data_IF_294240058427
#
_entry.id   IF_294240058427
#
_cell.length_a   1.000
_cell.length_b   1.000
_cell.length_c   1.000
_cell.angle_alpha   90.00
_cell.angle_beta   90.00
_cell.angle_gamma   90.00
#
_symmetry.space_group_name_H-M   'P 1'
#
loop_
_entity.id
_entity.type
_entity.pdbx_description
1 polymer ?
#
# COMPACT_ATOMS: atom_id res chain seq x y z
N UNK A 1 -12.25 -8.65 -21.85
CA UNK A 1 -11.01 -8.80 -22.65
C UNK A 1 -10.13 -8.24 -20.64
N UNK A 2 -9.53 -9.56 -20.28
CA UNK A 2 -9.15 -9.28 -19.00
C UNK A 2 -7.21 -9.21 -19.67
N UNK A 3 -7.01 -7.44 -19.16
CA UNK A 3 -5.69 -7.06 -19.50
C UNK A 3 -4.97 -7.61 -18.63
N UNK A 4 -4.41 -8.50 -19.17
CA UNK A 4 -3.01 -9.09 -19.13
C UNK A 4 -2.19 -8.47 -18.03
N UNK A 5 -1.71 -8.92 -16.83
CA UNK A 5 -0.97 -8.14 -16.16
C UNK A 5 0.46 -8.05 -16.78
N UNK A 6 0.73 -6.96 -17.06
CA UNK A 6 2.42 -6.80 -17.88
C UNK A 6 3.50 -7.52 -17.16
N UNK A 7 3.94 -8.73 -17.58
CA UNK A 7 5.12 -9.40 -17.44
C UNK A 7 6.32 -9.51 -18.18
N UNK A 8 7.54 -9.55 -17.64
CA UNK A 8 8.44 -9.98 -18.73
C UNK A 8 9.17 -11.24 -17.93
N UNK A 9 9.55 -11.61 -18.86
CA UNK A 9 10.23 -13.35 -18.34
C UNK A 9 11.21 -13.54 -19.35
N UNK A 10 12.10 -14.29 -18.79
CA UNK A 10 13.45 -14.42 -19.21
C UNK A 10 14.45 -13.61 -18.20
N UNK A 11 16.16 -14.11 -18.25
CA UNK A 11 16.66 -13.28 -16.41
C UNK A 11 17.29 -12.15 -17.73
N UNK A 12 17.68 -12.40 -18.71
CA UNK A 12 18.10 -11.36 -19.11
C UNK A 12 16.90 -10.10 -19.62
N UNK A 13 15.78 -10.28 -20.42
CA UNK A 13 15.28 -9.31 -20.37
C UNK A 13 14.57 -8.67 -18.66
N UNK A 14 14.46 -9.22 -17.82
CA UNK A 14 14.14 -9.04 -16.33
C UNK A 14 15.52 -7.80 -16.03
N UNK A 15 16.59 -8.15 -16.33
CA UNK A 15 17.74 -7.52 -16.22
C UNK A 15 18.09 -6.05 -16.60
N UNK A 16 17.60 -6.27 -18.11
CA UNK A 16 17.24 -5.15 -18.80
C UNK A 16 16.42 -4.22 -18.37
N UNK A 17 14.96 -4.47 -17.85
CA UNK A 17 13.91 -3.81 -17.22
C UNK A 17 14.18 -3.01 -16.09
N UNK A 18 15.28 -3.75 -14.93
CA UNK A 18 15.84 -2.81 -14.08
C UNK A 18 16.45 -2.32 -14.24
N UNK A 19 17.34 -2.21 -15.13
CA UNK A 19 18.37 -1.21 -15.99
C UNK A 19 17.75 0.08 -16.48
N UNK A 20 16.48 -0.37 -17.19
CA UNK A 20 15.95 0.57 -17.93
C UNK A 20 14.38 1.40 -17.17
N UNK A 21 14.92 0.74 -15.80
CA UNK A 21 14.41 1.81 -14.64
C UNK A 21 12.68 1.37 -14.25
N UNK A 22 11.87 0.01 -14.71
CA UNK A 22 11.10 -0.02 -15.14
C UNK A 22 10.79 -0.53 -13.58
N UNK A 23 9.19 0.24 -13.11
CA UNK A 23 8.38 -0.36 -12.07
C UNK A 23 8.48 -1.47 -11.88
N UNK A 24 9.05 -2.59 -11.02
CA UNK A 24 9.14 -4.08 -10.58
C UNK A 24 8.11 -4.25 -9.63
N UNK A 25 6.88 -4.91 -9.82
CA UNK A 25 6.05 -5.28 -8.72
C UNK A 25 6.95 -6.58 -7.46
N UNK A 26 7.11 -7.37 -8.51
CA UNK A 26 7.89 -8.48 -7.74
C UNK A 26 8.74 -9.33 -8.82
N UNK A 27 9.47 -10.14 -8.07
CA UNK A 27 9.92 -11.19 -9.33
C UNK A 27 9.69 -12.56 -8.87
N UNK A 28 9.23 -13.74 -9.29
CA UNK A 28 9.55 -14.99 -9.29
C UNK A 28 10.93 -15.54 -9.79
N UNK A 29 11.43 -15.88 -9.20
CA UNK A 29 12.31 -17.05 -9.22
C UNK A 29 12.67 -17.99 -9.19
N UNK A 30 13.17 -19.63 -9.92
CA UNK A 30 13.19 -21.04 -9.85
C UNK A 30 14.25 -21.30 -8.36
N UNK A 31 13.71 -21.85 -7.27
CA UNK A 31 14.15 -22.27 -6.25
C UNK A 31 15.96 -22.45 -6.48
N UNK A 32 16.17 -23.43 -7.58
CA UNK A 32 17.71 -24.02 -8.24
C UNK A 32 18.51 -23.32 -8.99
N UNK A 33 17.60 -22.31 -9.16
CA UNK A 33 18.83 -20.79 -10.37
C UNK A 33 19.90 -21.18 -10.02
N UNK A 34 20.77 -21.81 -10.83
CA UNK A 34 22.32 -21.38 -10.62
C UNK A 34 23.24 -21.01 -12.35
N UNK A 35 22.59 -20.02 -12.91
CA UNK A 35 23.78 -19.47 -14.14
C UNK A 35 24.22 -18.24 -14.05
N UNK A 36 24.93 -17.70 -14.53
CA UNK A 36 25.76 -16.86 -14.11
C UNK A 36 24.92 -15.83 -14.57
N UNK A 37 23.96 -15.39 -15.70
CA UNK A 37 22.93 -14.76 -15.46
C UNK A 37 22.35 -14.28 -14.28
N UNK A 38 21.84 -15.09 -13.62
CA UNK A 38 21.55 -15.33 -11.90
C UNK A 38 22.08 -14.43 -11.05
N UNK A 39 23.51 -14.48 -11.06
CA UNK A 39 24.27 -13.98 -10.37
C UNK A 39 24.26 -12.34 -10.68
N UNK A 40 24.24 -12.44 -12.06
CA UNK A 40 24.01 -10.80 -12.53
C UNK A 40 23.04 -10.05 -11.96
N UNK A 41 21.33 -10.80 -12.25
CA UNK A 41 20.00 -10.60 -11.52
C UNK A 41 20.48 -9.93 -10.41
N UNK A 42 20.78 -11.03 -8.95
CA UNK A 42 21.00 -10.88 -7.90
C UNK A 42 21.92 -9.59 -7.84
N UNK A 43 22.56 -9.23 -8.40
CA UNK A 43 23.83 -8.03 -8.22
C UNK A 43 22.97 -6.97 -8.75
N UNK A 44 22.60 -7.15 -9.57
CA UNK A 44 21.15 -5.62 -10.00
C UNK A 44 19.93 -5.79 -9.10
N UNK A 45 19.45 -6.62 -8.43
CA UNK A 45 18.45 -6.70 -7.03
C UNK A 45 19.15 -5.88 -5.81
N UNK A 46 20.50 -6.02 -5.79
CA UNK A 46 21.10 -5.64 -4.45
C UNK A 46 20.77 -3.84 -4.22
N UNK A 47 19.89 -3.64 -3.11
CA UNK A 47 20.02 -2.14 -2.57
C UNK A 47 18.41 -2.07 -3.48
N UNK A 48 18.08 -2.47 -3.93
CA UNK A 48 16.23 -2.51 -4.75
C UNK A 48 15.90 -2.88 -3.70
N UNK A 49 14.32 -2.31 -3.70
CA UNK A 49 13.00 -2.87 -3.10
C UNK A 49 12.30 -3.71 -3.47
N UNK A 50 13.04 -4.41 -4.49
CA UNK A 50 11.90 -5.31 -5.60
C UNK A 50 11.79 -6.54 -4.68
N UNK A 51 10.95 -7.47 -3.99
CA UNK A 51 10.58 -8.43 -3.82
C UNK A 51 11.13 -9.82 -4.18
N UNK A 52 11.83 -10.60 -4.40
CA UNK A 52 12.26 -11.33 -5.05
C UNK A 52 11.63 -12.79 -4.61
N UNK A 53 10.85 -13.36 -4.76
CA UNK A 53 9.95 -14.89 -4.15
C UNK A 53 10.88 -16.06 -5.11
N UNK A 54 11.46 -17.28 -4.17
CA UNK A 54 11.97 -18.02 -4.91
C UNK A 54 11.10 -19.26 -4.43
N UNK A 55 10.61 -19.70 -6.13
CA UNK A 55 9.40 -21.28 -6.07
C UNK A 55 9.45 -22.25 -7.14
N UNK A 56 8.81 -23.04 -6.79
CA UNK A 56 9.62 -24.15 -7.75
C UNK A 56 8.84 -23.94 -9.29
N UNK A 57 9.50 -24.37 -10.06
CA UNK A 57 9.13 -24.59 -11.46
C UNK A 57 7.67 -24.67 -11.92
N UNK A 58 7.30 -25.27 -11.39
CA UNK A 58 5.33 -25.64 -12.04
C UNK A 58 4.63 -24.65 -12.02
N UNK A 59 5.69 -23.80 -10.76
CA UNK A 59 4.59 -22.57 -10.66
C UNK A 59 4.86 -21.13 -11.36
N UNK A 60 5.87 -21.20 -11.86
CA UNK A 60 6.12 -20.18 -13.11
C UNK A 60 5.50 -20.94 -14.43
N UNK A 61 5.65 -22.09 -14.53
CA UNK A 61 5.13 -22.87 -15.60
C UNK A 61 3.39 -22.93 -15.57
N UNK A 62 2.97 -22.85 -14.65
CA UNK A 62 1.46 -22.50 -14.76
C UNK A 62 0.75 -21.06 -14.53
N UNK A 63 1.94 -19.54 -14.77
CA UNK A 63 1.76 -18.69 -15.13
C UNK A 63 2.00 -18.54 -16.65
N UNK A 64 3.19 -18.91 -16.80
CA UNK A 64 3.63 -18.68 -18.28
C UNK A 64 4.58 -19.84 -18.81
N UNK A 65 3.68 -20.63 -19.87
CA UNK A 65 4.71 -21.74 -20.74
C UNK A 65 5.88 -21.31 -21.51
N UNK A 66 6.28 -19.98 -21.76
CA UNK A 66 6.95 -19.54 -22.78
C UNK A 66 8.32 -19.68 -22.40
N UNK A 67 9.45 -19.85 -23.08
CA UNK A 67 11.02 -19.74 -22.44
C UNK A 67 11.13 -18.91 -21.20
N UNK A 68 10.76 -19.27 -20.21
CA UNK A 68 11.10 -18.29 -19.08
C UNK A 68 12.61 -18.41 -18.05
N UNK A 69 13.33 -19.05 -18.46
CA UNK A 69 14.62 -19.34 -18.23
C UNK A 69 13.89 -19.45 -16.59
N UNK A 70 13.45 -19.63 -16.17
CA UNK A 70 13.23 -19.50 -14.37
C UNK A 70 13.08 -18.31 -13.39
N UNK A 71 12.61 -17.21 -13.95
CA UNK A 71 12.50 -15.92 -14.01
C UNK A 71 11.59 -15.52 -14.57
N UNK A 72 10.26 -14.63 -13.89
CA UNK A 72 9.43 -13.59 -14.15
C UNK A 72 9.24 -12.52 -13.67
N UNK A 73 9.05 -11.10 -14.12
CA UNK A 73 8.95 -10.30 -13.28
C UNK A 73 7.84 -9.77 -13.21
N UNK A 74 6.54 -8.90 -12.46
CA UNK A 74 5.47 -8.30 -12.62
C UNK A 74 5.60 -6.71 -12.98
N UNK A 75 5.19 -6.29 -13.60
CA UNK A 75 5.35 -4.72 -13.42
C UNK A 75 4.43 -4.14 -12.75
N UNK A 76 4.92 -3.23 -11.92
CA UNK A 76 3.52 -2.46 -11.29
C UNK A 76 2.80 -1.33 -11.93
N UNK A 77 1.53 -1.20 -11.59
CA UNK A 77 1.29 -0.16 -12.67
C UNK A 77 1.47 1.20 -11.53
N UNK A 78 2.02 1.24 -11.04
CA UNK A 78 2.59 2.95 -10.25
C UNK A 78 3.88 2.73 -9.82
N UNK A 79 4.51 3.99 -9.84
CA UNK A 79 5.66 4.08 -9.06
C UNK A 79 5.48 3.56 -7.47
N UNK A 80 6.23 3.37 -6.60
CA UNK A 80 6.73 3.20 -5.22
C UNK A 80 7.48 4.22 -5.05
N UNK A 81 7.04 4.76 -3.77
CA UNK A 81 7.65 5.96 -3.01
C UNK A 81 8.02 5.31 -1.61
N UNK A 82 9.28 6.20 -0.76
CA UNK A 82 9.75 5.83 0.16
C UNK A 82 9.13 6.82 1.35
N UNK A 83 8.88 6.22 2.26
CA UNK A 83 8.53 7.39 3.83
C UNK A 83 9.59 8.12 4.14
N UNK A 84 10.38 7.76 3.58
CA UNK A 84 11.66 8.62 4.09
C UNK A 84 11.83 10.57 3.26
N UNK A 85 11.03 10.26 1.95
CA UNK A 85 11.18 11.09 1.20
C UNK A 85 9.82 12.01 1.25
N UNK A 86 8.66 10.88 1.28
CA UNK A 86 6.99 11.90 1.15
C UNK A 86 6.88 12.68 2.42
N UNK A 87 7.51 12.03 4.17
CA UNK A 87 7.35 12.42 5.73
C UNK A 87 7.44 13.98 5.24
N UNK A 88 8.89 14.36 5.00
CA UNK A 88 9.73 15.57 4.58
C UNK A 88 9.14 16.67 3.35
N UNK A 89 8.44 16.18 2.58
CA UNK A 89 7.83 16.71 1.60
C UNK A 89 6.37 17.54 2.52
N UNK A 90 5.33 16.47 2.78
CA UNK A 90 4.51 16.71 3.40
C UNK A 90 4.40 17.82 4.30
N UNK A 91 5.48 17.74 5.67
CA UNK A 91 5.92 18.98 6.24
C UNK A 91 5.81 20.18 5.90
N UNK A 92 7.22 20.12 4.90
CA UNK A 92 7.23 21.21 3.74
C UNK A 92 6.33 21.98 3.51
N UNK A 93 4.60 21.42 3.11
CA UNK A 93 3.93 22.01 2.26
C UNK A 93 2.76 22.56 3.44
N UNK A 94 3.19 22.41 4.92
CA UNK A 94 2.65 23.35 5.79
C UNK A 94 1.47 22.09 6.21
N UNK A 95 1.24 20.69 5.82
CA UNK A 95 0.27 19.86 6.29
C UNK A 95 0.69 19.39 7.54
N UNK A 96 -0.03 19.12 8.52
CA UNK A 96 -0.19 17.58 9.39
C UNK A 96 -0.86 16.48 8.57
N UNK A 97 0.86 15.76 8.85
CA UNK A 97 -0.13 14.72 7.55
C UNK A 97 -0.62 13.54 7.75
N UNK A 98 -1.52 12.92 7.52
CA UNK A 98 -2.39 11.59 7.72
C UNK A 98 -2.40 10.37 7.01
N UNK A 99 -1.60 9.68 7.67
CA UNK A 99 -0.72 8.13 7.05
C UNK A 99 -1.77 7.15 7.43
N UNK A 100 -1.77 5.99 6.27
CA UNK A 100 -2.26 4.89 6.74
C UNK A 100 -1.26 3.58 6.31
N UNK A 101 -1.29 2.94 7.04
CA UNK A 101 0.15 1.97 7.20
C UNK A 101 -0.84 0.29 7.32
N UNK A 102 -0.64 -0.43 5.75
CA UNK A 102 -1.41 -1.66 5.66
C UNK A 102 -0.21 -2.77 5.75
N UNK A 103 -0.58 -3.81 7.14
CA UNK A 103 0.22 -5.02 7.04
C UNK A 103 -0.64 -5.78 7.08
N UNK A 104 -0.16 -6.94 5.95
CA UNK A 104 -0.93 -8.43 5.65
C UNK A 104 -2.07 -8.22 4.77
N UNK A 105 -2.43 -6.72 4.15
CA UNK A 105 -3.55 -7.01 2.95
C UNK A 105 -2.81 -7.46 1.42
N UNK A 106 -3.08 -8.82 1.21
CA UNK A 106 -2.54 -9.06 -0.06
C UNK A 106 -3.59 -9.37 -0.88
N UNK A 107 -5.10 -9.16 -0.88
CA UNK A 107 -6.25 -8.97 -1.49
C UNK A 107 -6.43 -7.77 -2.72
N UNK A 108 -5.88 -7.56 -3.78
CA UNK A 108 -5.88 -6.75 -4.57
C UNK A 108 -7.36 -5.55 -4.35
N UNK A 109 -8.31 -6.55 -4.38
CA UNK A 109 -9.81 -6.10 -4.49
C UNK A 109 -9.95 -5.38 -3.28
N UNK A 110 -9.16 -5.65 -2.21
CA UNK A 110 -9.34 -5.05 -0.85
C UNK A 110 -8.68 -3.57 -0.55
N UNK A 111 -7.18 -4.07 -1.59
CA UNK A 111 -6.51 -3.08 -1.18
C UNK A 111 -7.06 -1.60 -2.23
N UNK A 112 -7.85 -1.72 -3.40
CA UNK A 112 -7.98 -0.74 -4.28
C UNK A 112 -8.83 -0.41 -3.77
N UNK A 113 -10.30 -0.86 -2.83
CA UNK A 113 -11.29 -0.37 -2.12
C UNK A 113 -10.66 0.72 -1.08
N UNK A 114 -9.72 0.26 -0.19
CA UNK A 114 -9.03 0.81 0.48
C UNK A 114 -8.57 2.46 0.00
N UNK A 115 -8.05 2.06 -0.70
CA UNK A 115 -6.98 3.44 -1.61
C UNK A 115 -8.04 4.25 -1.95
N UNK A 116 -9.03 3.87 -3.10
CA UNK A 116 -9.70 4.56 -3.26
C UNK A 116 -10.94 5.82 -1.76
N UNK A 117 -11.35 4.57 -0.58
CA UNK A 117 -11.55 5.21 0.65
C UNK A 117 -10.36 5.92 1.01
N UNK A 118 -9.36 5.92 1.11
CA UNK A 118 -7.81 6.59 1.70
C UNK A 118 -7.90 8.42 0.62
N UNK A 119 -8.38 7.98 -0.69
CA UNK A 119 -8.22 9.46 -1.52
C UNK A 119 -9.37 10.45 -1.18
N UNK A 120 -10.51 9.66 -1.04
CA UNK A 120 -12.02 10.29 -0.09
C UNK A 120 -11.56 10.85 0.96
N UNK A 121 -11.03 10.39 1.79
CA UNK A 121 -10.37 10.53 3.10
C UNK A 121 -9.58 11.69 3.36
N UNK A 122 -8.76 11.97 2.00
CA UNK A 122 -7.35 12.94 1.88
C UNK A 122 -6.41 12.31 3.33
N UNK A 123 -6.38 11.08 2.73
CA UNK A 123 -4.96 10.48 3.46
C UNK A 123 -3.79 10.97 2.54
N UNK A 124 -2.52 11.17 2.68
CA UNK A 124 -1.67 11.71 2.14
C UNK A 124 -0.67 10.72 1.20
N UNK A 125 -0.63 9.72 1.96
CA UNK A 125 -0.23 8.40 1.51
C UNK A 125 -0.60 7.37 2.42
N UNK A 126 0.06 5.87 1.82
CA UNK A 126 -0.49 4.51 1.55
C UNK A 126 0.69 4.15 2.02
N UNK A 127 1.38 3.45 3.03
CA UNK A 127 2.64 2.76 3.41
C UNK A 127 1.91 0.95 3.28
N UNK A 128 3.05 0.32 2.76
CA UNK A 128 2.98 -1.26 2.97
C UNK A 128 4.37 -2.03 2.59
N UNK A 129 4.00 -3.22 3.48
CA UNK A 129 5.72 -4.20 3.59
C UNK A 129 5.76 -4.51 1.78
N UNK A 130 7.16 -4.56 1.79
CA UNK A 130 7.70 -5.11 0.90
C UNK A 130 7.18 -6.38 0.57
N UNK A 131 7.20 -6.83 1.56
CA UNK A 131 6.96 -8.72 1.68
C UNK A 131 5.43 -8.62 2.11
N UNK A 132 4.58 -9.73 1.60
CA UNK A 132 3.47 -10.18 2.33
C UNK A 132 2.38 -9.37 1.77
N UNK A 133 2.71 -8.38 1.08
CA UNK A 133 1.78 -7.48 0.65
C UNK A 133 1.01 -7.73 -1.10
N UNK A 134 0.20 -6.61 -1.36
CA UNK A 134 -0.40 -6.62 -2.54
C UNK A 134 0.38 -6.45 -3.54
N UNK A 135 -0.37 -6.69 -4.64
CA UNK A 135 0.64 -6.59 -5.92
C UNK A 135 -0.16 -5.23 -6.88
N UNK A 136 0.47 -4.31 -6.62
CA UNK A 136 -0.57 -3.12 -7.64
C UNK A 136 -0.20 -3.22 -8.56
N UNK A 137 -1.67 -4.03 -9.48
CA UNK A 137 -1.53 -4.39 -11.24
C UNK A 137 -3.17 -3.31 -11.67
N UNK A 138 -3.23 -3.83 -12.65
CA UNK A 138 -4.39 -3.27 -13.45
C UNK A 138 -5.61 -3.49 -12.49
N UNK A 139 -5.93 -4.39 -11.94
CA UNK A 139 -7.08 -4.52 -10.74
C UNK A 139 -7.58 -3.80 -9.82
N UNK A 140 -5.96 -3.67 -9.33
CA UNK A 140 -5.86 -2.57 -8.59
C UNK A 140 -5.90 -1.16 -8.43
N UNK A 141 -5.74 -0.58 -9.86
CA UNK A 141 -6.23 0.60 -10.31
C UNK A 141 -7.37 0.65 -10.68
N UNK A 142 -8.18 -0.26 -11.76
CA UNK A 142 -9.30 -0.60 -11.60
C UNK A 142 -10.11 -0.07 -10.30
N UNK A 143 -10.08 -0.87 -9.48
CA UNK A 143 -10.74 -1.57 -7.86
C UNK A 143 -10.41 0.09 -7.30
N UNK A 144 -9.54 0.73 -7.24
CA UNK A 144 -9.44 2.09 -6.79
C UNK A 144 -10.19 3.09 -6.82
N UNK A 145 -10.65 3.01 -8.49
CA UNK A 145 -11.48 4.34 -9.36
C UNK A 145 -10.68 5.02 -9.43
N UNK A 146 -9.32 5.16 -9.61
CA UNK A 146 -8.42 5.95 -10.22
C UNK A 146 -7.83 6.81 -9.23
N UNK A 147 -7.72 6.16 -7.82
CA UNK A 147 -7.47 7.02 -6.57
C UNK A 147 -5.58 6.49 -6.74
N UNK A 148 -5.11 5.44 -6.60
CA UNK A 148 -3.94 5.06 -7.17
C UNK A 148 -2.87 5.66 -8.32
N UNK A 149 -3.79 6.64 -8.99
CA UNK A 149 -2.98 7.62 -9.92
C UNK A 149 -1.98 8.85 -9.06
N UNK A 150 -2.85 9.04 -7.96
CA UNK A 150 -2.89 10.71 -6.96
C UNK A 150 -2.32 10.43 -5.62
N UNK A 151 -2.59 9.57 -5.07
CA UNK A 151 -2.32 8.53 -3.70
C UNK A 151 -1.30 7.94 -3.49
N UNK A 152 0.31 8.74 -3.51
CA UNK A 152 1.21 7.84 -3.13
C UNK A 152 1.46 6.93 -2.57
N UNK A 153 1.97 5.45 -2.73
CA UNK A 153 2.14 4.12 -2.23
C UNK A 153 3.55 4.28 -1.82
N UNK A 154 3.74 4.35 -0.59
CA UNK A 154 4.87 3.69 0.01
C UNK A 154 5.28 2.41 0.13
N UNK A 155 6.58 1.79 -0.15
CA UNK A 155 6.92 0.50 -0.26
C UNK A 155 8.49 -0.02 0.78
N UNK A 156 7.64 -0.59 2.29
CA UNK A 156 8.98 -0.52 2.93
C UNK A 156 9.41 -1.82 3.31
N UNK A 157 10.72 -2.54 3.56
CA UNK A 157 11.33 -3.06 4.07
C UNK A 157 10.43 -3.51 5.55
N UNK A 158 10.88 -2.78 6.38
CA UNK A 158 10.43 -3.53 7.92
C UNK A 158 9.58 -2.15 8.02
N UNK A 159 8.20 -2.14 8.28
CA UNK A 159 7.25 -1.83 8.96
C UNK A 159 7.85 -1.35 10.57
N UNK A 160 8.30 -2.25 11.05
CA UNK A 160 9.08 -1.79 12.60
C UNK A 160 9.72 -0.66 12.58
N UNK A 161 10.67 -0.49 11.71
CA UNK A 161 11.71 0.47 11.53
C UNK A 161 10.93 1.91 10.98
N UNK A 162 9.58 1.43 9.53
CA UNK A 162 9.26 2.96 9.59
C UNK A 162 8.50 4.01 10.68
N UNK A 163 7.81 2.48 11.81
CA UNK A 163 6.91 3.14 12.69
C UNK A 163 7.86 4.21 13.37
N UNK A 164 9.46 3.63 14.10
CA UNK A 164 10.37 4.30 14.65
C UNK A 164 10.33 5.47 13.94
N UNK A 165 10.78 5.54 12.77
CA UNK A 165 11.11 6.67 11.61
C UNK A 165 9.76 7.62 12.19
N UNK A 166 8.40 7.39 11.89
CA UNK A 166 7.80 8.34 12.18
C UNK A 166 7.39 9.10 13.29
N UNK A 167 7.16 7.67 14.24
CA UNK A 167 7.22 8.44 16.14
C UNK A 167 8.30 9.30 15.90
N UNK A 168 9.80 9.07 15.59
CA UNK A 168 11.01 10.15 15.52
C UNK A 168 10.28 11.93 14.74
N UNK A 169 9.75 11.55 13.72
CA UNK A 169 9.14 12.24 12.95
C UNK A 169 7.97 13.30 13.59
N UNK A 170 7.94 13.06 14.56
CA UNK A 170 6.83 13.45 15.39
C UNK A 170 4.92 13.25 15.44
N UNK A 171 5.09 11.39 14.66
CA UNK A 171 3.40 11.36 14.57
C UNK A 171 2.87 10.45 15.11
N UNK A 172 1.65 10.90 15.78
CA UNK A 172 1.06 9.60 16.81
C UNK A 172 0.44 8.29 15.94
N UNK A 173 0.94 7.52 16.24
CA UNK A 173 0.94 5.63 15.61
C UNK A 173 -0.86 5.53 16.60
N UNK A 174 -1.52 4.88 15.55
CA UNK A 174 -2.48 4.66 15.96
C UNK A 174 -3.53 3.44 14.91
N UNK A 175 -3.35 2.38 15.91
CA UNK A 175 -3.66 0.98 15.72
C UNK A 175 -4.93 0.57 15.49
N UNK A 176 -5.83 0.16 14.33
CA UNK A 176 -7.02 0.15 14.08
C UNK A 176 -6.74 -1.72 14.70
N UNK A 177 -7.54 -1.91 15.71
CA UNK A 177 -8.15 -3.30 15.95
C UNK A 177 -9.17 -3.70 16.74
N UNK A 178 -10.02 -4.95 16.84
CA UNK A 178 -11.15 -5.05 17.27
C UNK A 178 -10.93 -5.37 18.96
N UNK A 179 -9.88 -5.50 19.52
CA UNK A 179 -9.08 -5.71 20.62
C UNK A 179 -8.93 -4.37 21.23
N UNK A 180 -9.22 -3.27 21.23
CA UNK A 180 -8.61 -1.93 21.62
C UNK A 180 -9.28 -1.29 22.80
N UNK A 181 -8.77 -1.03 23.69
CA UNK A 181 -9.47 -0.50 25.10
C UNK A 181 -9.96 1.29 24.80
N UNK A 182 -10.05 1.57 23.81
CA UNK A 182 -9.85 2.84 23.67
C UNK A 182 -10.53 3.22 22.48
N UNK A 183 -11.89 4.31 22.47
CA UNK A 183 -12.98 4.58 21.71
C UNK A 183 -11.91 5.62 20.57
N UNK A 184 -12.08 5.38 19.38
CA UNK A 184 -11.55 5.88 18.18
C UNK A 184 -12.14 7.57 18.50
N UNK A 185 -13.21 7.55 18.96
CA UNK A 185 -13.74 9.37 18.65
C UNK A 185 -12.87 10.29 19.74
N UNK A 186 -12.03 9.65 20.69
CA UNK A 186 -11.79 10.56 21.69
C UNK A 186 -10.27 10.57 21.40
N UNK A 187 -9.65 9.91 20.53
CA UNK A 187 -8.07 10.39 19.38
C UNK A 187 -8.30 11.32 19.21
N UNK A 188 -7.44 12.22 19.24
CA UNK A 188 -6.75 13.13 18.56
C UNK A 188 -6.21 13.49 17.59
N UNK A 189 -6.51 13.93 15.94
CA UNK A 189 -6.34 12.84 14.79
C UNK A 189 -6.07 14.56 14.12
N UNK A 190 -5.64 15.65 14.72
CA UNK A 190 -5.32 17.44 14.67
C UNK A 190 -3.98 17.28 14.19
N UNK A 191 -3.10 16.44 14.99
CA UNK A 191 -1.30 16.85 14.83
C UNK A 191 -1.56 14.94 13.69
N UNK A 192 0.28 15.09 13.38
CA UNK A 192 0.71 14.27 12.59
C UNK A 192 -0.34 12.75 12.90
N UNK A 193 -0.60 12.31 11.94
CA UNK A 193 -0.92 10.79 12.70
C UNK A 193 -0.61 9.67 11.57
N UNK A 194 -0.43 8.63 11.83
CA UNK A 194 -0.02 7.29 11.09
C UNK A 194 -1.53 5.81 11.76
N UNK A 195 -2.09 6.07 11.30
CA UNK A 195 -3.09 4.45 11.07
C UNK A 195 -2.69 3.49 10.73
N UNK A 196 -2.45 2.32 11.44
CA UNK A 196 -2.72 0.87 11.09
C UNK A 196 -3.38 -0.06 11.24
N UNK A 197 -3.65 -0.43 9.98
CA UNK A 197 -4.30 -1.45 9.81
C UNK A 197 -3.76 -3.03 9.22
N UNK A 198 -3.98 -4.26 9.60
CA UNK A 198 -3.78 -5.34 9.25
C UNK A 198 -5.12 -6.11 8.89
N UNK A 199 -4.36 -7.31 8.72
CA UNK A 199 -5.64 -8.72 8.65
C UNK A 199 -5.53 -9.40 9.97
N UNK A 200 -7.45 -9.50 10.07
CA UNK A 200 -7.62 -9.80 11.81
C UNK A 200 -6.56 -10.49 12.19
N UNK A 201 -5.81 -11.65 11.74
CA UNK A 201 -5.03 -12.29 12.71
C UNK A 201 -3.64 -12.14 12.66
N UNK A 202 -3.04 -11.23 12.10
CA UNK A 202 -1.72 -10.20 11.80
C UNK A 202 -1.11 -9.17 13.52
N UNK A 203 -2.45 -8.46 13.17
CA UNK A 203 -1.96 -7.23 14.20
C UNK A 203 -1.66 -7.14 15.19
N UNK A 204 -1.41 -8.82 15.61
CA UNK A 204 -0.74 -9.23 17.43
C UNK A 204 1.11 -9.09 17.49
N UNK A 205 1.58 -9.11 16.06
CA UNK A 205 3.02 -9.22 15.58
C UNK A 205 3.78 -7.95 16.00
N UNK A 206 3.26 -6.88 15.75
CA UNK A 206 3.46 -5.12 15.84
C UNK A 206 3.66 -4.89 17.37
N UNK A 207 4.55 -5.24 18.83
CA UNK A 207 4.78 -4.63 19.73
C UNK A 207 4.84 -3.17 19.48
N UNK A 208 3.49 -2.72 19.80
CA UNK A 208 3.64 -1.22 19.83
C UNK A 208 3.30 -0.67 21.36
N UNK A 209 4.52 -0.39 21.66
CA UNK A 209 4.91 0.26 22.95
C UNK A 209 4.44 0.89 23.09
N UNK A 210 2.95 1.16 23.64
CA UNK A 210 2.36 1.98 24.15
C UNK A 210 0.96 2.61 22.73
N UNK A 211 0.20 1.94 22.60
CA UNK A 211 -0.78 2.12 21.29
C UNK A 211 -1.63 3.31 22.11
N UNK A 212 -2.19 4.17 22.08
CA UNK A 212 -3.51 4.19 21.91
C UNK A 212 -4.34 3.28 21.27
N UNK A 213 -5.11 2.17 21.74
CA UNK A 213 -5.93 1.22 20.44
C UNK A 213 -7.19 1.15 20.65
N UNK A 214 -7.74 2.10 19.50
CA UNK A 214 -9.28 2.38 19.28
C UNK A 214 -9.64 0.81 18.89
N UNK A 215 -10.68 0.64 19.70
CA UNK A 215 -11.82 -0.75 19.09
C UNK A 215 -12.61 -0.12 18.19
N UNK A 216 -12.12 -1.09 16.24
CA UNK A 216 -13.06 -1.00 16.01
C UNK A 216 -12.68 -1.77 14.40
N UNK A 217 -13.74 -2.48 13.95
CA UNK A 217 -13.66 -3.29 12.51
C UNK A 217 -13.59 -2.38 11.28
N UNK A 218 -13.15 -2.74 10.31
CA UNK A 218 -12.95 -2.06 8.57
C UNK A 218 -14.02 -0.81 8.07
N UNK A 219 -15.40 -1.09 8.65
CA UNK A 219 -16.62 -0.14 8.86
C UNK A 219 -16.31 0.97 9.45
N UNK A 220 -15.58 0.88 10.56
CA UNK A 220 -15.09 2.31 11.55
C UNK A 220 -14.20 2.91 11.16
N UNK A 221 -13.10 2.52 10.36
CA UNK A 221 -12.13 3.92 9.71
C UNK A 221 -12.64 4.55 8.92
N UNK A 222 -14.37 4.19 8.02
CA UNK A 222 -14.90 4.68 7.18
C UNK A 222 -15.53 5.88 8.16
N UNK A 223 -15.94 5.59 9.04
CA UNK A 223 -16.19 6.91 9.78
C UNK A 223 -15.36 7.56 10.30
N UNK A 224 -14.37 7.28 10.98
CA UNK A 224 -13.01 7.68 11.21
C UNK A 224 -12.20 9.26 10.20
N UNK A 225 -12.05 8.49 8.96
CA UNK A 225 -11.97 9.13 7.74
C UNK A 225 -12.63 10.40 7.52
N UNK A 226 -13.95 10.10 7.46
CA UNK A 226 -15.06 10.66 7.17
C UNK A 226 -15.70 12.04 8.56
N UNK A 227 -15.27 11.64 9.50
CA UNK A 227 -15.36 12.71 10.74
C UNK A 227 -14.47 14.15 10.87
N UNK A 228 -12.74 13.67 10.21
CA UNK A 228 -12.46 14.87 10.56
C UNK A 228 -12.07 15.83 9.22
N UNK A 229 -12.79 15.17 8.00
CA UNK A 229 -12.65 16.16 6.69
C UNK A 229 -14.27 16.56 6.39
N UNK A 230 -15.17 16.53 6.54
CA UNK A 230 -16.26 17.19 6.57
C UNK A 230 -15.97 18.52 6.11
N UNK A 231 -14.94 19.76 6.85
CA UNK A 231 -14.24 20.61 6.47
C UNK A 231 -13.47 21.22 5.36
N UNK A 232 -13.22 20.16 4.63
CA UNK A 232 -12.10 20.53 3.50
C UNK A 232 -12.96 19.77 2.21
N UNK A 233 -13.98 19.96 2.01
CA UNK A 233 -14.66 19.82 0.41
C UNK A 233 -15.16 20.57 -0.41
N UNK A 234 -14.58 21.90 -0.94
CA UNK A 234 -15.39 23.03 -1.76
C UNK A 234 -15.06 22.35 -3.09
N UNK A 235 -16.33 21.63 -3.14
CA UNK A 235 -16.54 21.57 -5.02
C UNK A 235 -17.56 20.12 -4.98
N UNK A 236 -18.64 20.01 -5.74
CA UNK A 236 -20.00 19.25 -6.12
C UNK A 236 -19.78 17.60 -5.73
N UNK A 237 -20.27 16.83 -5.89
CA UNK A 237 -20.89 15.74 -5.93
C UNK A 237 -19.51 14.57 -5.84
N UNK A 238 -19.34 13.92 -4.76
CA UNK A 238 -18.69 12.90 -4.60
C UNK A 238 -19.87 11.61 -4.76
N UNK A 239 -19.71 10.87 -5.48
CA UNK A 239 -20.81 9.96 -5.79
C UNK A 239 -20.03 8.59 -4.97
N UNK A 240 -19.54 8.29 -3.70
CA UNK A 240 -19.51 6.68 -3.35
C UNK A 240 -20.49 6.07 -3.22
N UNK A 241 -20.57 4.94 -4.02
CA UNK A 241 -21.09 3.74 -3.87
C UNK A 241 -20.19 2.47 -3.40
N UNK A 242 -20.27 1.97 -2.16
CA UNK A 242 -19.70 1.26 -1.93
C UNK A 242 -20.66 -0.15 -0.89
N UNK A 243 -20.78 -1.40 -2.25
CA UNK A 243 -21.36 -2.50 -1.51
C UNK A 243 -23.09 -2.13 -0.59
N UNK A 244 -23.59 -1.19 -1.42
CA UNK A 244 -24.68 -1.10 -1.00
C UNK A 244 -25.64 0.22 -0.37
N UNK A 245 -24.83 0.56 0.19
CA UNK A 245 -24.49 1.69 1.41
C UNK A 245 -24.43 2.95 0.57
N UNK A 246 -25.67 3.15 -0.11
CA UNK A 246 -26.15 4.80 -0.50
C UNK A 246 -25.29 5.91 0.21
N UNK A 247 -24.63 6.90 0.50
CA UNK A 247 -24.39 7.80 1.07
C UNK A 247 -24.08 9.07 0.36
N UNK A 248 -25.06 9.84 0.51
CA UNK A 248 -25.29 10.99 0.18
C UNK A 248 -24.29 12.22 0.78
N UNK A 249 -23.66 13.02 0.49
CA UNK A 249 -22.86 14.15 0.56
C UNK A 249 -23.68 15.25 0.50
N UNK A 250 -24.48 15.47 1.74
CA UNK A 250 -25.01 16.76 2.16
C UNK A 250 -24.54 18.19 2.12
N UNK A 251 -23.98 18.80 1.24
CA UNK A 251 -23.77 20.01 1.17
C UNK A 251 -24.51 20.73 1.67
N UNK A 252 -24.84 21.24 3.09
CA UNK A 252 -25.56 22.31 3.75
C UNK A 252 -24.75 24.10 3.31
N UNK A 253 -25.79 23.92 1.74
CA UNK A 253 -25.43 25.22 1.40
C UNK A 253 -26.10 26.40 2.03
N UNK A 254 -25.30 27.35 2.88
CA UNK A 254 -25.41 28.44 3.88
C UNK A 254 -25.61 29.23 2.38
N UNK A 255 -27.27 29.55 2.67
CA UNK A 255 -27.31 31.30 2.42
C UNK A 255 -27.64 32.15 3.79
#
# INVERSE_FOLDING_TARGET
MTEKNEMIFGVRAVIEAIQAGKEIDKILVKRDIQSELSKELFAELKGRMIPVQRVPVERINRINRKNHQGVIAFISAITYQKTEDIVPYLFEQGKNPLLIMLDGITDVRNFGAIARTCECAGIDAIIIPAKNSVSVNADAMKTSAGALHTLPVCREQSLTETIKFLKNSGFKIVAATEKGDYDYTKANYKDPVCIIMGAEDTLSLIHISEPTRPRQTTKTLFVLLWEQKIRVCPTSTCHCVTNGLKFHCWAKSNH
#
